data_IF_515251397876
#
_entry.id   IF_515251397876
#
_cell.length_a   1.000
_cell.length_b   1.000
_cell.length_c   1.000
_cell.angle_alpha   90.00
_cell.angle_beta   90.00
_cell.angle_gamma   90.00
#
_symmetry.space_group_name_H-M   'P 1'
#
loop_
_entity.id
_entity.type
_entity.pdbx_description
1 polymer ?
#
# COMPACT_ATOMS: atom_id res chain seq x y z
N UNK A 1 -21.59 5.72 -37.27
CA UNK A 1 -20.26 6.13 -36.61
C UNK A 1 -20.05 5.27 -34.98
N UNK A 2 -19.07 4.32 -35.62
CA UNK A 2 -18.61 3.48 -33.94
C UNK A 2 -17.60 4.02 -33.82
N UNK A 3 -18.32 3.92 -32.01
CA UNK A 3 -17.37 4.18 -30.83
C UNK A 3 -16.36 2.76 -30.77
N UNK A 4 -15.33 3.29 -31.12
CA UNK A 4 -14.06 2.23 -30.89
C UNK A 4 -13.73 2.62 -29.09
N UNK A 5 -13.58 1.67 -28.16
CA UNK A 5 -13.15 2.15 -27.00
C UNK A 5 -11.68 2.65 -26.48
N UNK A 6 -10.79 2.11 -27.52
CA UNK A 6 -9.51 1.97 -27.51
C UNK A 6 -8.45 3.33 -28.00
N UNK A 7 -8.47 4.38 -27.43
CA UNK A 7 -7.86 5.32 -27.69
C UNK A 7 -7.36 6.19 -26.73
N UNK A 8 -7.16 5.92 -25.24
CA UNK A 8 -6.74 6.61 -24.23
C UNK A 8 -5.54 6.28 -23.40
N UNK A 9 -4.27 6.22 -24.50
CA UNK A 9 -3.33 5.34 -23.60
C UNK A 9 -2.22 6.00 -24.27
N UNK A 10 -2.41 7.62 -24.01
CA UNK A 10 -1.70 8.63 -25.07
C UNK A 10 -0.18 8.28 -23.67
N UNK A 11 1.00 7.83 -24.11
CA UNK A 11 2.10 7.62 -23.78
C UNK A 11 3.11 9.03 -23.09
N UNK A 12 2.43 10.15 -22.66
CA UNK A 12 3.01 10.73 -21.96
C UNK A 12 3.41 10.63 -21.10
N UNK A 13 4.49 10.48 -19.90
CA UNK A 13 4.40 10.78 -18.66
C UNK A 13 3.56 12.15 -17.98
N UNK A 14 2.63 11.94 -17.56
CA UNK A 14 1.83 12.74 -16.85
C UNK A 14 2.60 13.38 -15.79
N UNK A 15 2.91 14.54 -15.65
CA UNK A 15 3.37 15.20 -14.71
C UNK A 15 1.80 15.55 -13.47
N UNK A 16 2.29 14.70 -12.04
CA UNK A 16 1.17 14.90 -11.27
C UNK A 16 1.07 15.99 -10.29
N UNK A 17 0.05 16.25 -10.05
CA UNK A 17 -0.29 17.74 -9.40
C UNK A 17 0.57 17.23 -7.81
N UNK A 18 1.02 18.68 -7.46
CA UNK A 18 1.66 18.02 -6.01
C UNK A 18 1.42 17.36 -4.82
N UNK A 19 -0.62 17.18 -4.21
CA UNK A 19 -0.72 16.40 -3.70
C UNK A 19 -0.69 14.79 -4.13
N UNK A 20 -0.77 14.72 -5.18
CA UNK A 20 -0.46 12.93 -6.29
C UNK A 20 0.84 12.88 -5.98
N UNK A 21 1.36 13.49 -6.21
CA UNK A 21 3.30 13.87 -6.24
C UNK A 21 3.55 13.31 -4.98
N UNK A 22 3.28 14.02 -3.68
CA UNK A 22 3.32 13.30 -2.47
C UNK A 22 2.97 12.00 -2.30
N UNK A 23 2.22 11.87 -2.50
CA UNK A 23 1.56 10.59 -2.12
C UNK A 23 2.49 9.25 -2.51
N UNK A 24 2.85 9.73 -4.30
CA UNK A 24 4.07 8.69 -4.61
C UNK A 24 5.46 8.67 -4.19
N UNK A 25 5.49 10.18 -3.43
CA UNK A 25 6.94 9.42 -2.74
C UNK A 25 6.93 9.76 -1.60
N UNK A 26 5.72 9.11 -0.43
CA UNK A 26 5.99 8.46 0.12
C UNK A 26 5.83 6.72 0.15
N UNK A 27 5.54 6.65 -1.34
CA UNK A 27 6.29 5.04 -1.44
C UNK A 27 7.66 4.60 -1.27
N UNK A 28 8.79 5.44 -1.32
CA UNK A 28 10.21 5.53 -1.81
C UNK A 28 10.42 4.86 -0.79
N UNK A 29 10.52 5.43 1.06
CA UNK A 29 10.92 5.08 1.93
C UNK A 29 10.13 3.64 2.49
N UNK A 30 8.60 3.39 2.17
CA UNK A 30 7.63 2.33 1.85
C UNK A 30 8.33 1.18 1.22
N UNK A 31 8.38 1.50 0.48
CA UNK A 31 9.14 0.32 -0.87
C UNK A 31 10.57 -0.01 -0.19
N UNK A 32 11.55 0.73 0.44
CA UNK A 32 12.42 0.32 1.26
C UNK A 32 12.51 -1.00 2.03
N UNK A 33 11.43 -0.34 2.99
CA UNK A 33 11.13 -0.76 4.13
C UNK A 33 10.53 -2.34 3.80
N UNK A 34 9.53 -2.13 2.75
CA UNK A 34 8.70 -3.49 2.71
C UNK A 34 9.50 -4.47 1.69
N UNK A 35 10.65 -4.14 1.16
CA UNK A 35 11.63 -4.88 0.95
C UNK A 35 12.43 -5.83 2.08
N UNK A 36 13.02 -4.85 3.14
CA UNK A 36 13.67 -5.30 3.59
C UNK A 36 12.85 -6.15 4.68
N UNK A 37 11.89 -6.14 5.05
CA UNK A 37 11.12 -7.27 5.60
C UNK A 37 10.95 -8.44 4.65
N UNK A 38 10.85 -8.41 4.07
CA UNK A 38 10.73 -9.32 2.69
C UNK A 38 11.80 -10.10 2.96
N UNK A 39 12.63 -9.40 2.59
CA UNK A 39 13.95 -10.47 3.18
C UNK A 39 14.24 -11.11 3.81
N UNK A 40 13.93 -10.16 5.63
CA UNK A 40 14.17 -11.31 6.93
C UNK A 40 13.43 -12.10 7.37
N UNK A 41 11.41 -11.85 6.47
CA UNK A 41 10.55 -12.84 6.69
C UNK A 41 11.33 -13.95 5.93
N UNK A 42 11.98 -13.72 4.64
CA UNK A 42 12.00 -14.73 3.42
C UNK A 42 12.96 -15.97 3.95
N UNK A 43 13.92 -15.18 5.10
CA UNK A 43 15.12 -15.93 5.39
C UNK A 43 14.33 -17.06 6.58
N UNK A 44 13.68 -16.02 7.81
CA UNK A 44 13.24 -17.09 8.40
C UNK A 44 12.18 -18.45 7.61
N UNK A 45 11.40 -17.64 6.46
CA UNK A 45 10.64 -19.25 5.76
C UNK A 45 11.54 -20.16 5.42
N UNK A 46 12.61 -19.70 4.88
CA UNK A 46 13.95 -20.58 4.29
C UNK A 46 14.28 -21.44 5.02
N UNK A 47 14.00 -21.54 6.79
CA UNK A 47 14.96 -21.92 7.69
C UNK A 47 15.76 -21.60 7.78
N UNK A 48 17.07 -20.24 6.80
CA UNK A 48 18.19 -20.04 7.09
C UNK A 48 18.77 -19.22 8.28
N UNK A 49 17.58 -18.81 9.16
CA UNK A 49 17.91 -18.30 10.59
C UNK A 49 18.26 -19.27 11.21
N UNK A 50 19.43 -19.32 12.20
CA UNK A 50 20.53 -19.97 13.70
C UNK A 50 19.65 -19.72 14.60
N UNK A 51 19.19 -18.35 15.08
CA UNK A 51 17.80 -18.29 15.77
C UNK A 51 16.81 -17.46 15.34
N UNK A 52 15.75 -18.49 15.14
CA UNK A 52 14.37 -18.15 14.63
C UNK A 52 13.78 -17.22 15.67
N UNK A 53 13.78 -17.79 17.08
CA UNK A 53 12.86 -16.93 18.22
C UNK A 53 13.17 -15.37 17.92
N UNK A 54 14.74 -14.97 18.21
CA UNK A 54 15.01 -13.46 17.58
C UNK A 54 14.99 -12.99 16.58
N UNK A 55 14.88 -13.59 15.27
CA UNK A 55 14.62 -13.26 13.88
C UNK A 55 13.38 -12.65 14.07
N UNK A 56 12.29 -13.46 14.55
CA UNK A 56 10.71 -13.52 14.78
C UNK A 56 10.58 -12.02 15.25
N UNK A 57 11.59 -11.81 16.77
CA UNK A 57 11.48 -10.35 17.53
C UNK A 57 11.59 -9.55 16.18
N UNK A 58 12.94 -9.68 15.93
CA UNK A 58 13.22 -8.24 15.49
C UNK A 58 12.33 -7.79 13.76
N UNK A 59 12.07 -9.02 13.10
CA UNK A 59 11.08 -9.00 12.29
C UNK A 59 9.57 -8.10 12.65
N UNK A 60 9.14 -8.86 13.91
CA UNK A 60 7.89 -8.16 14.82
C UNK A 60 8.25 -6.53 14.80
N UNK A 61 9.71 -6.07 14.99
CA UNK A 61 9.59 -4.74 15.35
C UNK A 61 9.70 -3.74 14.62
N UNK A 62 10.47 -4.45 13.40
CA UNK A 62 10.34 -3.99 12.00
C UNK A 62 9.09 -3.76 11.29
N UNK A 63 8.15 -4.54 11.34
CA UNK A 63 6.74 -4.50 11.13
C UNK A 63 6.22 -3.82 11.46
N UNK A 64 6.26 -3.54 13.14
CA UNK A 64 5.51 -2.38 14.04
C UNK A 64 5.87 -0.97 13.19
N UNK A 65 7.75 -0.36 13.06
CA UNK A 65 8.13 0.66 12.86
C UNK A 65 7.54 0.87 10.93
N UNK A 66 7.04 -0.05 10.42
CA UNK A 66 6.56 0.03 8.68
C UNK A 66 5.26 0.21 8.66
N UNK A 67 4.65 -0.01 10.28
CA UNK A 67 3.19 0.28 10.46
C UNK A 67 2.88 2.02 9.87
N UNK A 68 3.86 2.64 10.92
CA UNK A 68 3.85 4.17 11.18
C UNK A 68 4.26 4.86 10.30
N UNK A 69 4.17 4.24 8.89
CA UNK A 69 4.66 5.01 7.60
C UNK A 69 3.48 4.71 7.09
N UNK A 70 3.23 3.48 6.89
CA UNK A 70 2.07 2.56 6.11
C UNK A 70 0.63 3.15 6.30
N UNK A 71 0.03 3.31 7.52
CA UNK A 71 -0.92 3.57 8.08
C UNK A 71 -1.79 5.45 7.86
N UNK A 72 -0.68 5.73 7.68
CA UNK A 72 -0.99 7.42 7.77
C UNK A 72 -1.41 7.51 6.00
N UNK A 73 -0.09 6.84 5.33
CA UNK A 73 -0.18 6.44 4.01
C UNK A 73 -1.99 6.29 3.46
N UNK A 74 -1.64 4.83 3.60
CA UNK A 74 -2.89 4.20 3.52
C UNK A 74 -4.27 5.31 4.04
N UNK A 75 -4.03 5.70 4.95
CA UNK A 75 -5.68 6.89 5.67
C UNK A 75 -5.48 7.90 4.75
N UNK A 76 -4.73 8.65 4.22
CA UNK A 76 -4.37 9.77 3.06
C UNK A 76 -5.48 9.41 1.86
N UNK A 77 -5.09 7.99 1.20
CA UNK A 77 -6.37 7.02 0.57
C UNK A 77 -7.21 7.06 0.74
N UNK A 78 -7.68 6.20 1.43
CA UNK A 78 -8.92 5.54 2.17
C UNK A 78 -9.90 6.54 2.48
N UNK A 79 -9.39 7.92 3.21
CA UNK A 79 -10.57 8.82 3.73
C UNK A 79 -10.39 10.11 3.30
N UNK A 80 -9.59 10.46 2.21
CA UNK A 80 -9.19 11.31 1.23
C UNK A 80 -9.88 10.92 -0.60
N UNK A 81 -8.54 10.38 -0.67
CA UNK A 81 -8.61 10.15 -2.21
C UNK A 81 -9.70 9.52 -2.89
N UNK A 82 -9.71 8.03 -1.97
CA UNK A 82 -10.44 7.25 -3.05
C UNK A 82 -12.17 8.04 -2.63
N UNK A 83 -12.33 8.33 -2.08
CA UNK A 83 -13.91 9.08 -1.86
C UNK A 83 -14.09 10.61 -2.38
N UNK A 84 -12.94 10.75 -3.14
CA UNK A 84 -13.04 12.10 -4.15
C UNK A 84 -13.18 11.72 -5.45
N UNK A 85 -12.38 10.17 -5.90
CA UNK A 85 -12.58 9.67 -7.16
C UNK A 85 -13.89 8.03 -7.31
N UNK A 86 -14.19 7.94 -6.13
CA UNK A 86 -15.77 7.33 -6.38
C UNK A 86 -16.99 8.06 -7.08
N UNK A 87 -16.98 9.76 -6.80
CA UNK A 87 -17.70 10.48 -7.15
C UNK A 87 -17.62 10.37 -9.04
N UNK A 88 -16.67 10.08 -9.50
CA UNK A 88 -16.03 10.01 -11.04
C UNK A 88 -16.39 8.91 -11.62
N UNK A 89 -15.76 7.53 -10.75
CA UNK A 89 -15.51 6.19 -10.98
C UNK A 89 -16.92 5.21 -10.33
N UNK A 90 -17.68 5.40 -9.30
CA UNK A 90 -18.76 4.50 -9.07
C UNK A 90 -17.72 3.56 -8.00
N UNK A 91 -18.30 3.42 -6.74
CA UNK A 91 -17.68 3.01 -5.65
C UNK A 91 -17.63 1.15 -5.40
N UNK A 92 -19.34 0.51 -6.47
CA UNK A 92 -19.26 -1.04 -6.07
C UNK A 92 -18.78 -2.23 -6.78
N UNK A 93 -17.83 -1.67 -7.68
CA UNK A 93 -17.75 -2.51 -8.91
C UNK A 93 -16.11 -2.03 -9.85
N UNK A 94 -15.86 -0.78 -9.35
CA UNK A 94 -15.03 0.28 -9.68
C UNK A 94 -13.46 -0.44 -9.08
N UNK A 95 -12.37 0.26 -9.98
CA UNK A 95 -11.02 0.28 -9.51
C UNK A 95 -11.05 0.49 -8.18
N UNK A 96 -11.46 1.27 -7.02
CA UNK A 96 -11.57 1.90 -5.77
C UNK A 96 -11.94 0.60 -5.22
N UNK A 97 -12.67 -0.29 -4.75
CA UNK A 97 -13.37 -1.41 -4.46
C UNK A 97 -11.96 -2.66 -5.04
N UNK A 98 -11.08 -2.89 -5.83
CA UNK A 98 -10.28 -3.21 -5.36
C UNK A 98 -9.01 -2.66 -4.68
N UNK A 99 -8.76 -1.71 -4.25
CA UNK A 99 -8.31 -1.14 -3.95
C UNK A 99 -8.06 -1.19 -2.40
N UNK A 100 -9.39 -0.31 -2.01
CA UNK A 100 -9.71 -0.90 -0.38
C UNK A 100 -9.81 -2.55 -0.13
N UNK A 101 -9.92 -3.15 -1.42
CA UNK A 101 -9.43 -5.07 -0.58
C UNK A 101 -8.01 -5.23 -0.54
N UNK A 102 -7.32 -4.76 -1.57
CA UNK A 102 -6.17 -5.28 -1.13
C UNK A 102 -5.67 -4.10 -0.20
N UNK A 103 -5.88 -3.28 0.56
CA UNK A 103 -5.60 -2.54 1.93
C UNK A 103 -5.66 -3.65 2.68
N UNK A 104 -7.14 -3.85 2.74
CA UNK A 104 -8.14 -4.57 3.79
C UNK A 104 -6.92 -5.96 3.74
N UNK A 105 -6.68 -6.70 2.62
CA UNK A 105 -5.83 -7.83 2.75
C UNK A 105 -4.46 -7.68 3.12
N UNK A 106 -3.63 -6.51 2.93
CA UNK A 106 -2.08 -6.01 3.11
C UNK A 106 -2.77 -6.02 4.74
N UNK A 107 -3.54 -4.98 5.41
CA UNK A 107 -3.50 -4.70 6.82
C UNK A 107 -4.27 -6.13 7.42
N UNK A 108 -4.70 -7.33 7.12
CA UNK A 108 -5.06 -8.65 7.71
C UNK A 108 -4.06 -9.34 7.94
N UNK A 109 -3.13 -9.85 7.09
CA UNK A 109 -1.84 -10.16 6.81
C UNK A 109 -0.80 -9.49 7.91
N UNK A 110 -0.49 -8.52 8.16
CA UNK A 110 0.21 -7.39 9.19
C UNK A 110 -0.24 -7.90 10.38
N UNK A 111 -1.89 -7.78 10.79
CA UNK A 111 -2.57 -8.00 11.96
C UNK A 111 -2.13 -9.22 12.86
N UNK A 112 -2.34 -10.10 11.26
CA UNK A 112 -2.23 -11.86 11.98
C UNK A 112 -0.96 -11.91 12.27
N UNK A 113 0.38 -11.76 11.92
CA UNK A 113 1.57 -11.55 12.01
C UNK A 113 2.12 -11.40 13.58
N UNK A 114 1.51 -10.17 13.75
CA UNK A 114 1.84 -8.96 14.89
C UNK A 114 0.94 -10.02 15.83
N UNK A 115 -0.51 -10.31 15.23
CA UNK A 115 -1.09 -10.81 16.82
C UNK A 115 -0.83 -12.52 17.19
N UNK A 116 -0.35 -12.71 16.00
CA UNK A 116 0.05 -14.67 16.48
C UNK A 116 1.68 -14.21 17.25
N UNK A 117 3.13 -12.94 17.25
CA UNK A 117 3.69 -12.74 17.88
C UNK A 117 3.98 -12.26 19.09
N UNK A 118 2.91 -12.21 19.52
CA UNK A 118 2.44 -11.72 20.75
C UNK A 118 3.09 -12.42 22.16
N UNK A 119 3.19 -13.64 21.58
CA UNK A 119 3.75 -14.50 22.32
C UNK A 119 4.79 -15.56 21.32
N UNK A 120 5.69 -15.38 21.00
CA UNK A 120 6.65 -16.07 19.80
C UNK A 120 6.71 -17.72 20.09
N UNK A 121 6.62 -18.29 19.20
CA UNK A 121 6.59 -19.92 19.47
C UNK A 121 7.63 -19.91 18.11
N UNK A 122 8.38 -21.24 18.30
CA UNK A 122 9.23 -21.47 17.06
C UNK A 122 8.61 -22.21 15.52
N UNK A 123 7.68 -23.19 16.46
CA UNK A 123 7.29 -24.41 15.76
C UNK A 123 6.57 -23.78 14.30
N UNK A 124 5.41 -22.63 14.63
CA UNK A 124 5.57 -21.95 13.70
C UNK A 124 5.84 -20.67 12.69
N UNK A 125 7.23 -20.96 13.08
CA UNK A 125 8.15 -19.50 12.23
C UNK A 125 7.70 -19.73 11.20
N UNK A 126 7.85 -20.36 10.21
CA UNK A 126 7.47 -20.54 8.88
C UNK A 126 6.10 -19.36 8.45
N UNK A 127 5.05 -20.15 9.25
CA UNK A 127 4.03 -19.80 8.59
C UNK A 127 3.18 -18.42 8.98
N UNK A 128 4.58 -18.23 10.12
CA UNK A 128 4.71 -16.35 10.81
C UNK A 128 5.25 -15.93 9.92
N UNK A 129 6.09 -15.94 9.46
CA UNK A 129 7.28 -15.24 8.25
C UNK A 129 6.14 -14.93 6.89
N UNK A 130 5.73 -16.22 7.06
CA UNK A 130 4.24 -16.18 5.10
C UNK A 130 3.54 -14.91 5.20
N UNK A 131 2.73 -14.55 6.47
CA UNK A 131 2.00 -13.86 6.52
C UNK A 131 3.12 -12.14 6.19
N UNK A 132 4.01 -11.60 6.79
CA UNK A 132 5.06 -10.89 5.74
C UNK A 132 4.77 -10.59 4.54
N UNK A 133 5.09 -12.15 3.88
CA UNK A 133 6.10 -12.40 2.66
C UNK A 133 4.55 -11.82 1.57
N UNK A 134 3.18 -12.52 2.27
CA UNK A 134 1.91 -12.02 1.59
C UNK A 134 1.32 -10.78 1.64
N UNK A 135 1.84 -10.34 2.73
CA UNK A 135 1.15 -8.37 2.76
C UNK A 135 2.90 -7.94 1.89
N UNK A 136 3.90 -7.96 1.24
CA UNK A 136 4.92 -7.62 0.76
C UNK A 136 4.37 -7.75 -0.63
N UNK A 137 4.05 -8.81 -1.23
CA UNK A 137 3.24 -9.23 -2.56
C UNK A 137 2.17 -8.68 -2.98
N UNK A 138 1.00 -8.30 -1.73
CA UNK A 138 0.03 -7.33 -2.11
C UNK A 138 0.80 -5.97 -1.89
N UNK A 139 1.51 -5.31 -1.34
CA UNK A 139 1.68 -3.77 -1.67
C UNK A 139 2.60 -3.56 -2.47
N UNK A 140 3.51 -4.66 -3.06
CA UNK A 140 4.19 -4.38 -4.30
C UNK A 140 3.37 -4.16 -5.42
N UNK A 141 1.98 -4.86 -5.92
CA UNK A 141 1.10 -4.24 -7.11
C UNK A 141 0.36 -4.19 -6.91
N UNK A 142 -0.20 -3.68 -5.39
CA UNK A 142 -0.75 -2.31 -4.83
C UNK A 142 -0.38 -0.98 -5.56
N UNK A 143 0.56 -0.40 -4.86
CA UNK A 143 1.68 0.65 -5.41
C UNK A 143 1.92 1.18 -6.69
N UNK A 144 2.37 -0.53 -7.44
CA UNK A 144 2.20 0.08 -8.91
C UNK A 144 0.86 0.23 -9.37
N UNK A 145 0.09 -0.35 -9.18
CA UNK A 145 -1.49 0.04 -9.22
C UNK A 145 -1.68 1.57 -9.73
N UNK A 146 -1.28 2.14 -8.53
CA UNK A 146 -1.44 3.45 -7.66
C UNK A 146 -0.42 4.55 -8.78
N UNK A 147 0.40 4.38 -8.89
CA UNK A 147 1.58 4.86 -9.65
C UNK A 147 1.29 5.22 -11.32
N UNK A 148 1.16 3.49 -11.68
CA UNK A 148 0.61 3.68 -13.20
C UNK A 148 -0.73 3.77 -13.12
N UNK A 149 -1.78 4.03 -12.59
CA UNK A 149 -3.28 3.93 -13.06
C UNK A 149 -4.11 4.81 -12.14
N UNK A 150 -3.91 4.86 -10.66
CA UNK A 150 -5.28 5.34 -9.68
C UNK A 150 -3.99 6.65 -9.62
N UNK A 151 -3.46 7.14 -9.64
CA UNK A 151 -2.60 8.79 -9.54
C UNK A 151 -2.37 9.50 -11.05
N UNK A 152 -2.58 8.62 -12.18
CA UNK A 152 -2.60 9.42 -13.28
C UNK A 152 -4.39 9.55 -13.89
N UNK A 153 -4.97 8.46 -13.25
CA UNK A 153 -6.44 8.75 -13.57
C UNK A 153 -7.18 9.99 -12.84
N UNK A 154 -6.57 10.07 -11.36
CA UNK A 154 -6.73 11.12 -10.50
C UNK A 154 -6.40 12.47 -10.84
N UNK A 155 -5.53 12.45 -11.67
CA UNK A 155 -4.58 14.35 -12.65
C UNK A 155 -5.74 14.24 -13.43
N UNK A 156 -6.25 13.40 -13.77
CA UNK A 156 -6.98 13.34 -15.37
C UNK A 156 -8.76 13.85 -14.78
N UNK A 157 -8.85 13.63 -13.30
CA UNK A 157 -10.27 13.18 -13.58
C UNK A 157 -10.45 14.51 -12.58
N UNK A 158 -9.68 14.95 -11.19
CA UNK A 158 -9.88 16.12 -10.06
C UNK A 158 -9.73 17.46 -10.81
N UNK A 159 -10.78 18.12 -11.01
CA UNK A 159 -10.66 19.65 -10.89
C UNK A 159 -9.55 20.32 -10.43
N UNK A 160 -8.99 21.66 -10.57
CA UNK A 160 -7.99 22.45 -9.96
C UNK A 160 -8.54 22.43 -8.18
N UNK A 161 -9.40 22.64 -8.17
CA UNK A 161 -10.30 22.88 -6.88
C UNK A 161 -10.07 21.84 -6.19
N UNK A 162 -10.30 20.74 -6.70
CA UNK A 162 -10.24 19.39 -6.34
C UNK A 162 -8.84 18.85 -5.75
N UNK A 163 -8.36 19.41 -6.60
CA UNK A 163 -6.43 19.16 -6.53
C UNK A 163 -6.36 20.19 -5.13
N UNK A 164 -6.82 21.46 -5.38
CA UNK A 164 -6.34 21.92 -3.65
C UNK A 164 -7.08 21.85 -2.53
N UNK A 165 -7.95 20.99 -2.30
CA UNK A 165 -8.66 20.02 -1.46
C UNK A 165 -7.77 19.22 -0.78
N UNK A 166 -7.53 17.94 -1.75
CA UNK A 166 -6.71 17.13 -1.56
C UNK A 166 -5.81 17.62 -1.04
N UNK A 167 -4.82 18.57 -0.98
CA UNK A 167 -3.52 18.79 -1.12
C UNK A 167 -3.65 19.61 0.42
N UNK A 168 -5.08 19.67 0.68
CA UNK A 168 -5.11 20.26 2.33
C UNK A 168 -5.84 19.52 2.84
N UNK A 169 -6.68 17.99 2.83
CA UNK A 169 -7.04 17.63 3.33
C UNK A 169 -5.63 15.87 3.87
N UNK A 170 -4.83 15.92 3.01
CA UNK A 170 -4.16 14.73 3.02
C UNK A 170 -2.41 15.56 4.17
N UNK A 171 -2.81 16.65 4.39
CA UNK A 171 -2.39 17.36 5.35
C UNK A 171 -2.55 16.92 6.87
N UNK A 172 -4.07 16.98 6.85
CA UNK A 172 -4.02 16.85 8.04
C UNK A 172 -4.18 15.52 8.77
N UNK A 173 -4.01 14.76 8.20
CA UNK A 173 -3.05 13.45 8.00
C UNK A 173 -1.92 13.22 8.72
N UNK A 174 -1.30 13.48 10.08
CA UNK A 174 -0.12 13.19 10.59
C UNK A 174 0.76 11.78 10.20
N UNK A 175 1.36 12.11 10.40
CA UNK A 175 2.59 10.42 10.11
C UNK A 175 3.55 11.09 10.25
#
# INVERSE_FOLDING_TARGET
>A
MEFSPCSLIGSEPISLCPPLQRLKEEHVPLNEQKYALFVEAKSIYDGKEQDVVQALIRLREHVQQFLQQLDPHSRREEDILFPMMERYIGKQFGPIAVMEYEHQEAKRNIATFLQKTETICEKEAKQLASYVINAYMILTDHFTKEEQVLFPMAEKLLSVEEKEQLAKRINEIEG
#
